data_IF_523433603565
#
_entry.id   IF_523433603565
#
_cell.length_a   1.000
_cell.length_b   1.000
_cell.length_c   1.000
_cell.angle_alpha   90.00
_cell.angle_beta   90.00
_cell.angle_gamma   90.00
#
_symmetry.space_group_name_H-M   'P 1'
#
loop_
_entity.id
_entity.type
_entity.pdbx_description
1 polymer ?
#
# COMPACT_ATOMS: atom_id res chain seq x y z
N UNK A 1 -14.15 13.02 1.62
CA UNK A 1 -13.83 14.07 0.76
C UNK A 1 -12.66 12.99 0.73
N UNK A 2 -12.42 12.85 -0.67
CA UNK A 2 -11.22 12.14 -1.45
C UNK A 2 -9.95 12.76 -1.17
N UNK A 3 -8.93 12.19 -0.74
CA UNK A 3 -7.65 12.71 -0.91
C UNK A 3 -7.02 12.50 -1.94
N UNK A 4 -7.34 11.15 -2.62
CA UNK A 4 -6.37 10.27 -3.60
C UNK A 4 -7.64 10.22 -4.61
N UNK A 5 -7.43 10.67 -6.00
CA UNK A 5 -8.10 10.08 -6.44
C UNK A 5 -7.69 9.45 -7.86
N UNK A 6 -8.26 8.04 -8.69
CA UNK A 6 -7.38 7.27 -9.54
C UNK A 6 -8.93 7.89 -10.61
N UNK A 7 -8.49 8.69 -11.84
CA UNK A 7 -9.49 8.86 -12.95
C UNK A 7 -9.41 8.57 -14.12
N UNK A 8 -10.53 7.19 -14.39
CA UNK A 8 -9.93 6.59 -15.85
C UNK A 8 -8.62 6.18 -16.14
N UNK A 9 -8.11 5.94 -15.33
CA UNK A 9 -6.61 5.09 -15.21
C UNK A 9 -6.55 4.15 -16.33
N UNK A 10 -5.58 3.73 -17.51
CA UNK A 10 -5.44 2.99 -18.31
C UNK A 10 -3.65 2.68 -18.27
N UNK A 11 -2.87 1.73 -17.50
CA UNK A 11 -1.91 1.00 -17.79
C UNK A 11 -1.87 0.39 -18.52
N UNK A 12 -0.74 0.51 -19.32
CA UNK A 12 -0.54 -0.61 -20.57
C UNK A 12 1.17 -1.10 -20.26
N UNK A 13 1.49 -2.26 -20.32
CA UNK A 13 2.88 -2.62 -19.59
C UNK A 13 3.58 -4.24 -20.89
N UNK A 14 4.12 -4.08 -20.74
CA UNK A 14 4.52 -4.97 -22.11
C UNK A 14 3.90 -4.95 -23.04
N UNK A 15 2.78 -4.06 -23.67
CA UNK A 15 1.92 -4.50 -24.67
C UNK A 15 1.18 -5.06 -24.34
N UNK A 16 0.84 -5.09 -22.88
CA UNK A 16 -0.44 -5.93 -22.41
C UNK A 16 -1.40 -4.82 -21.41
N UNK A 17 -2.82 -4.16 -21.48
CA UNK A 17 -3.50 -3.92 -20.74
C UNK A 17 -3.46 -4.14 -19.24
N UNK A 18 -2.86 -3.89 -18.36
CA UNK A 18 -2.54 -4.34 -16.45
C UNK A 18 -3.89 -3.37 -16.04
N UNK A 19 -3.86 -2.21 -16.48
CA UNK A 19 -5.22 -1.09 -15.64
C UNK A 19 -5.71 -0.82 -16.81
N UNK A 20 -7.19 -0.89 -16.51
CA UNK A 20 -8.03 -0.89 -18.09
C UNK A 20 -9.24 0.08 -17.06
N UNK A 21 -9.01 1.49 -17.75
CA UNK A 21 -10.41 2.44 -17.52
C UNK A 21 -10.89 2.43 -15.97
N UNK A 22 -10.07 2.36 -14.92
CA UNK A 22 -9.96 2.27 -13.81
C UNK A 22 -10.00 3.24 -12.56
N UNK A 23 -11.18 3.63 -12.09
CA UNK A 23 -11.60 4.82 -11.24
C UNK A 23 -12.16 4.61 -9.43
N UNK A 24 -11.41 4.68 -9.16
CA UNK A 24 -11.07 5.34 -7.49
C UNK A 24 -10.74 5.98 -6.66
N UNK A 25 -11.95 6.51 -5.51
CA UNK A 25 -11.02 7.27 -4.86
C UNK A 25 -11.43 6.74 -3.36
N UNK A 26 -10.30 7.46 -2.50
CA UNK A 26 -9.77 7.00 -1.32
C UNK A 26 -9.98 8.55 -0.21
N UNK A 27 -10.43 8.14 0.38
CA UNK A 27 -11.42 9.14 1.62
C UNK A 27 -10.20 9.10 2.87
N UNK A 28 -9.94 10.68 2.66
CA UNK A 28 -9.24 11.04 3.95
C UNK A 28 -9.64 10.34 5.52
N UNK A 29 -8.05 9.82 5.97
CA UNK A 29 -8.94 9.32 7.58
C UNK A 29 -9.23 8.41 8.01
N UNK A 30 -9.14 7.08 6.39
CA UNK A 30 -9.77 5.85 6.06
C UNK A 30 -8.79 4.87 5.82
N UNK A 31 -9.06 3.66 6.25
CA UNK A 31 -8.27 2.68 5.99
C UNK A 31 -9.01 2.09 4.62
N UNK A 32 -8.24 1.60 3.44
CA UNK A 32 -8.92 1.46 2.15
C UNK A 32 -8.38 -0.23 2.13
N UNK A 33 -9.14 -1.11 1.33
CA UNK A 33 -8.51 -2.18 1.06
C UNK A 33 -9.27 -2.48 -0.37
N UNK A 34 -8.17 -2.70 -1.27
CA UNK A 34 -7.47 -3.04 -2.46
C UNK A 34 -7.53 -4.77 -2.85
N UNK A 35 -8.59 -5.34 -3.57
CA UNK A 35 -8.56 -6.72 -3.27
C UNK A 35 -8.99 -7.25 -4.38
N UNK A 36 -8.56 -8.31 -4.74
CA UNK A 36 -8.63 -9.35 -5.93
C UNK A 36 -7.87 -10.68 -6.24
N UNK A 37 -7.79 -10.81 -7.55
CA UNK A 37 -6.79 -12.38 -7.37
C UNK A 37 -5.79 -11.90 -7.90
N UNK A 38 -4.53 -12.60 -7.51
CA UNK A 38 -3.18 -12.75 -8.20
C UNK A 38 -3.07 -12.47 -9.88
N UNK A 39 -3.11 -11.09 -10.44
CA UNK A 39 -3.04 -10.28 -11.78
C UNK A 39 -4.07 -9.73 -11.94
N UNK A 40 -4.49 -9.01 -10.94
CA UNK A 40 -6.03 -8.50 -10.91
C UNK A 40 -5.35 -6.71 -11.24
N UNK A 41 -3.90 -6.49 -11.18
CA UNK A 41 -3.33 -5.56 -11.39
C UNK A 41 -3.36 -4.60 -10.05
N UNK A 42 -3.53 -5.05 -9.09
CA UNK A 42 -3.23 -4.71 -7.72
C UNK A 42 -2.14 -3.76 -7.23
N UNK A 43 -1.03 -4.12 -7.24
CA UNK A 43 0.26 -3.97 -7.34
C UNK A 43 0.78 -3.01 -8.74
N UNK A 44 0.43 -3.04 -9.63
CA UNK A 44 0.46 -1.87 -10.58
C UNK A 44 -0.22 -0.74 -10.24
N UNK A 45 -1.54 -1.04 -9.71
CA UNK A 45 -1.93 0.50 -9.34
C UNK A 45 -1.49 1.04 -8.37
N UNK A 46 -0.78 0.92 -7.27
CA UNK A 46 0.32 1.14 -6.30
C UNK A 46 1.59 1.59 -6.94
N UNK A 47 2.03 0.92 -7.38
CA UNK A 47 2.60 1.76 -8.59
C UNK A 47 3.03 2.69 -9.47
N UNK A 48 1.79 2.70 -9.82
CA UNK A 48 1.25 4.13 -10.67
C UNK A 48 1.19 5.08 -9.76
N UNK A 49 0.16 4.92 -9.15
CA UNK A 49 0.41 5.90 -8.25
C UNK A 49 1.31 6.47 -7.10
N UNK A 50 2.30 5.92 -7.41
CA UNK A 50 3.87 6.66 -6.77
C UNK A 50 4.40 7.01 -7.58
N UNK A 51 4.29 6.98 -9.25
CA UNK A 51 5.01 7.01 -10.07
C UNK A 51 6.37 6.98 -10.10
N UNK A 52 6.55 5.51 -10.05
CA UNK A 52 7.53 4.47 -10.46
C UNK A 52 7.77 4.05 -11.74
N UNK A 53 9.42 4.43 -11.88
CA UNK A 53 10.22 3.75 -13.30
C UNK A 53 9.06 2.84 -14.16
N UNK A 54 8.60 3.20 -15.22
CA UNK A 54 7.65 2.17 -16.26
C UNK A 54 6.40 1.75 -15.51
N UNK A 55 5.96 2.93 -14.94
CA UNK A 55 4.64 3.16 -14.31
C UNK A 55 4.14 4.34 -14.87
N UNK A 56 4.61 5.76 -15.35
CA UNK A 56 4.50 7.00 -15.67
C UNK A 56 3.19 7.37 -16.90
N UNK A 57 3.39 6.40 -17.83
CA UNK A 57 2.96 6.59 -18.89
C UNK A 57 1.88 5.49 -18.89
N UNK A 58 0.31 6.33 -18.22
CA UNK A 58 -0.44 5.71 -18.67
C UNK A 58 -1.72 6.99 -18.81
N UNK A 59 -2.69 6.90 -19.53
CA UNK A 59 -3.95 7.35 -19.93
C UNK A 59 -4.59 7.98 -18.32
N UNK A 60 -5.51 8.64 -18.49
CA UNK A 60 -6.29 9.51 -17.17
C UNK A 60 -5.58 9.44 -16.50
N UNK A 61 -5.93 10.21 -15.13
CA UNK A 61 -5.23 10.81 -14.25
C UNK A 61 -5.17 10.80 -12.87
N UNK A 62 -4.47 10.73 -12.32
CA UNK A 62 -3.78 10.47 -10.58
C UNK A 62 -4.15 11.88 -10.09
N UNK A 63 -5.19 12.12 -9.18
CA UNK A 63 -5.24 13.63 -8.22
C UNK A 63 -5.37 13.54 -7.13
N UNK A 64 -4.08 14.03 -5.75
CA UNK A 64 -4.01 14.03 -4.77
C UNK A 64 -3.80 15.37 -4.30
N UNK A 65 -5.65 15.73 -3.45
CA UNK A 65 -6.02 17.05 -3.06
C UNK A 65 -6.69 17.63 -3.94
N UNK A 66 -7.12 17.38 -5.29
CA UNK A 66 -7.52 17.56 -6.24
C UNK A 66 -6.51 18.33 -7.40
N UNK A 67 -5.20 18.03 -7.09
CA UNK A 67 -4.05 18.49 -7.71
C UNK A 67 -3.31 17.23 -8.59
N UNK A 68 -3.54 17.30 -10.09
CA UNK A 68 -2.81 16.01 -10.83
C UNK A 68 -1.50 16.10 -10.12
N UNK A 69 -1.54 14.37 -10.67
CA UNK A 69 0.20 14.22 -10.27
C UNK A 69 0.87 13.53 -11.70
N UNK A 70 0.29 13.66 -12.50
CA UNK A 70 0.94 14.07 -14.21
C UNK A 70 2.30 14.50 -13.66
N UNK A 71 3.70 13.89 -14.28
CA UNK A 71 4.53 14.07 -14.40
C UNK A 71 5.64 14.63 -13.10
N UNK A 72 4.77 14.37 -12.08
CA UNK A 72 4.86 14.75 -10.82
C UNK A 72 5.94 13.82 -10.34
N UNK A 73 7.80 13.29 -10.32
CA UNK A 73 8.40 12.06 -9.86
C UNK A 73 7.79 12.03 -8.67
N UNK A 74 8.40 10.84 -8.38
CA UNK A 74 8.42 9.68 -7.41
C UNK A 74 8.30 10.37 -6.19
N UNK A 75 9.79 11.35 -5.71
CA UNK A 75 10.28 11.72 -4.52
C UNK A 75 9.98 13.02 -4.24
N UNK A 76 9.08 13.84 -5.21
CA UNK A 76 8.31 14.73 -5.15
C UNK A 76 6.63 14.27 -4.60
N UNK A 77 6.50 13.36 -5.03
CA UNK A 77 4.95 12.32 -4.38
C UNK A 77 5.72 11.87 -3.26
N UNK A 78 6.61 11.06 -2.96
CA UNK A 78 6.85 11.04 -1.40
C UNK A 78 7.00 12.43 -0.33
N UNK A 79 7.75 13.74 -0.62
CA UNK A 79 7.59 14.65 -0.35
C UNK A 79 6.43 15.57 0.15
N UNK A 80 5.28 14.79 -0.93
CA UNK A 80 3.95 15.77 -0.70
C UNK A 80 3.11 14.78 0.06
N UNK A 81 3.63 13.51 0.90
CA UNK A 81 3.11 12.73 1.66
C UNK A 81 2.51 11.45 1.26
N UNK A 82 3.03 10.97 0.44
CA UNK A 82 2.42 9.66 -0.57
C UNK A 82 4.05 8.72 -0.23
N UNK A 83 3.68 7.54 0.29
CA UNK A 83 4.01 6.64 0.60
C UNK A 83 4.26 5.01 0.30
N UNK A 84 4.98 4.21 -0.01
CA UNK A 84 4.57 3.09 -0.22
C UNK A 84 5.50 2.01 0.53
N UNK A 85 4.60 1.18 1.70
CA UNK A 85 5.80 0.24 1.95
C UNK A 85 5.27 -1.39 1.09
N UNK A 86 6.43 -1.89 0.78
CA UNK A 86 6.54 -2.66 -0.32
C UNK A 86 6.67 -4.11 -0.06
N UNK A 87 6.10 -5.22 -0.99
CA UNK A 87 6.13 -6.42 -0.53
C UNK A 87 6.81 -7.40 0.06
N UNK A 88 8.28 -6.64 -0.43
CA UNK A 88 9.39 -7.08 -0.13
C UNK A 88 10.26 -6.07 0.10
N UNK A 89 10.37 -5.66 1.86
CA UNK A 89 11.13 -4.61 2.18
C UNK A 89 12.75 -4.76 0.94
N UNK A 90 13.42 -3.86 1.19
CA UNK A 90 14.32 -3.44 0.69
C UNK A 90 15.88 -4.31 1.63
N UNK A 91 16.75 -3.99 0.74
CA UNK A 91 17.86 -4.75 1.58
C UNK A 91 19.24 -3.98 1.66
N UNK A 92 19.77 -3.21 2.48
CA UNK A 92 20.29 -2.02 2.20
C UNK A 92 22.10 -2.38 3.30
N UNK A 93 22.83 -3.37 2.61
CA UNK A 93 24.32 -3.44 3.02
C UNK A 93 25.19 -2.81 3.63
N UNK A 94 25.44 -2.53 5.18
CA UNK A 94 26.00 -1.37 5.72
C UNK A 94 25.31 -0.20 5.44
N UNK A 95 24.42 0.11 5.73
CA UNK A 95 23.37 1.25 6.18
C UNK A 95 22.33 0.78 7.71
N UNK A 96 22.98 1.55 8.60
CA UNK A 96 22.12 1.18 9.68
C UNK A 96 20.93 1.74 9.69
N UNK A 97 19.91 0.44 10.64
CA UNK A 97 18.51 1.22 10.86
C UNK A 97 18.08 2.49 11.24
N UNK A 98 19.20 3.16 11.68
CA UNK A 98 19.08 4.53 12.28
C UNK A 98 18.53 5.44 10.99
N UNK A 99 19.53 5.13 10.27
CA UNK A 99 20.54 6.01 8.76
C UNK A 99 18.63 5.57 7.96
N UNK A 100 18.61 4.20 8.21
CA UNK A 100 17.73 3.98 7.20
C UNK A 100 15.90 4.43 7.71
N UNK A 101 15.84 4.65 8.71
CA UNK A 101 14.16 5.08 9.66
C UNK A 101 14.83 6.84 9.38
N UNK A 102 15.76 7.76 9.29
CA UNK A 102 15.58 9.09 8.90
C UNK A 102 16.30 9.53 7.81
N UNK A 103 16.46 8.64 7.05
CA UNK A 103 17.04 8.84 5.34
C UNK A 103 15.66 9.81 4.81
N UNK A 104 14.64 9.51 4.61
CA UNK A 104 13.17 10.22 4.22
C UNK A 104 12.78 11.08 5.72
N UNK A 105 13.13 11.28 7.09
CA UNK A 105 12.40 12.13 8.16
C UNK A 105 12.44 13.34 8.41
N UNK A 106 11.72 14.18 8.68
CA UNK A 106 11.82 15.31 8.98
C UNK A 106 12.58 15.56 10.48
N UNK A 107 12.46 14.68 11.17
CA UNK A 107 12.95 14.55 12.23
C UNK A 107 13.84 13.38 12.09
N UNK A 108 15.57 14.06 12.52
CA UNK A 108 16.04 12.77 12.23
C UNK A 108 17.18 12.33 13.34
N UNK A 109 16.36 12.50 14.84
CA UNK A 109 16.78 12.13 15.35
C UNK A 109 16.80 10.53 16.05
N UNK A 110 17.86 10.12 16.83
CA UNK A 110 18.06 9.02 17.33
C UNK A 110 17.11 8.06 17.95
N UNK A 111 16.32 9.59 19.23
CA UNK A 111 15.42 9.17 19.78
C UNK A 111 14.18 8.87 19.07
N UNK A 112 14.10 9.68 18.26
CA UNK A 112 12.54 9.31 17.41
C UNK A 112 12.30 8.44 16.40
N UNK A 113 13.71 7.74 16.02
CA UNK A 113 14.00 6.21 15.53
C UNK A 113 13.51 5.07 16.24
N UNK A 114 14.09 5.43 17.54
CA UNK A 114 14.22 4.55 18.76
C UNK A 114 12.13 4.25 19.22
N UNK A 115 11.74 5.32 19.18
CA UNK A 115 10.65 5.71 19.72
C UNK A 115 9.72 5.02 18.82
N UNK A 116 9.68 5.38 17.21
CA UNK A 116 8.92 4.38 16.15
C UNK A 116 9.15 2.71 16.11
N UNK A 117 10.71 2.71 16.32
CA UNK A 117 10.71 1.07 16.57
C UNK A 117 9.73 0.31 17.80
N UNK A 118 10.27 0.99 18.52
CA UNK A 118 9.61 0.63 19.95
C UNK A 118 7.66 0.56 19.56
N UNK A 119 6.97 1.31 18.65
CA UNK A 119 6.20 1.67 18.55
C UNK A 119 5.64 0.37 17.64
N UNK A 120 6.62 -0.47 17.25
CA UNK A 120 6.22 -1.54 15.82
C UNK A 120 6.61 -2.75 16.91
N UNK A 121 7.13 -2.50 18.21
CA UNK A 121 7.20 -4.19 19.31
C UNK A 121 8.78 -4.41 18.85
N UNK A 122 9.87 -3.35 18.42
CA UNK A 122 11.55 -3.77 18.28
C UNK A 122 12.08 -2.70 19.21
N UNK A 123 12.71 -3.16 19.71
CA UNK A 123 13.62 -2.59 21.44
C UNK A 123 14.69 -1.99 20.38
N UNK A 124 14.27 -0.61 20.32
CA UNK A 124 15.58 0.27 19.66
C UNK A 124 16.83 0.22 20.33
N UNK A 125 16.98 0.33 21.63
CA UNK A 125 18.20 -0.33 21.90
C UNK A 125 19.21 -1.30 20.99
N UNK A 126 18.15 -2.32 20.91
CA UNK A 126 18.92 -3.68 19.95
C UNK A 126 19.24 -3.90 18.45
N UNK A 127 18.43 -2.56 17.81
CA UNK A 127 18.08 -2.37 16.30
C UNK A 127 18.65 -1.28 16.18
N UNK A 128 18.20 -0.13 16.72
CA UNK A 128 18.88 0.97 16.19
C UNK A 128 20.24 0.80 15.50
N UNK A 129 21.13 0.14 16.03
CA UNK A 129 22.64 0.65 15.16
C UNK A 129 22.93 -1.26 14.36
N UNK A 130 22.17 -1.81 14.21
CA UNK A 130 21.96 -3.16 13.48
C UNK A 130 21.89 -2.66 11.98
N UNK A 131 22.44 -3.39 10.67
CA UNK A 131 22.38 -2.84 9.30
C UNK A 131 21.09 -3.67 9.05
N UNK A 132 20.77 -2.69 7.85
CA UNK A 132 19.07 -3.53 6.90
C UNK A 132 19.78 -4.52 5.97
N UNK A 133 20.13 -5.65 6.46
CA UNK A 133 20.60 -6.22 5.78
C UNK A 133 19.94 -8.10 5.60
N UNK A 134 20.27 -8.92 5.34
CA UNK A 134 20.18 -10.06 5.48
C UNK A 134 19.66 -11.08 7.17
N UNK A 135 21.04 -10.47 8.05
CA UNK A 135 20.45 -10.14 9.76
C UNK A 135 19.14 -10.47 10.04
N UNK A 136 18.36 -9.52 9.29
CA UNK A 136 17.14 -9.19 10.19
C UNK A 136 15.80 -10.44 9.38
N UNK A 137 14.71 -11.03 9.88
CA UNK A 137 13.82 -11.64 9.66
C UNK A 137 13.18 -10.79 8.54
N UNK A 138 12.29 -11.70 7.98
CA UNK A 138 10.95 -10.70 7.09
C UNK A 138 10.36 -9.85 7.97
N UNK A 139 9.90 -10.44 9.07
CA UNK A 139 8.96 -9.59 10.07
C UNK A 139 9.64 -8.26 10.53
N UNK A 140 11.01 -8.23 11.25
CA UNK A 140 11.73 -6.94 11.47
C UNK A 140 12.04 -6.25 10.32
N UNK A 141 12.33 -6.73 8.97
CA UNK A 141 12.60 -5.51 7.83
C UNK A 141 11.46 -5.19 7.93
N UNK A 142 10.33 -6.10 7.85
CA UNK A 142 9.04 -4.87 7.27
C UNK A 142 8.62 -4.22 8.13
N UNK A 143 8.56 -3.86 9.71
CA UNK A 143 8.54 -3.17 11.00
C UNK A 143 9.67 -1.86 10.33
N UNK A 144 10.64 -1.79 10.33
CA UNK A 144 11.66 -1.15 10.27
C UNK A 144 11.51 -0.13 8.93
N UNK A 145 10.99 -0.81 7.82
CA UNK A 145 10.40 -0.27 6.17
C UNK A 145 9.33 0.63 6.84
N UNK A 146 8.51 -0.07 8.05
CA UNK A 146 7.30 0.98 7.63
C UNK A 146 7.93 2.42 8.96
N UNK A 147 9.21 1.71 10.27
CA UNK A 147 9.05 2.63 10.89
C UNK A 147 9.86 3.97 10.09
N UNK A 148 10.12 3.75 8.82
CA UNK A 148 10.98 4.29 7.82
C UNK A 148 10.25 5.46 7.21
N UNK A 149 8.56 5.07 7.15
CA UNK A 149 7.78 5.16 6.38
C UNK A 149 6.84 6.34 7.19
N UNK A 150 6.90 5.90 8.64
CA UNK A 150 5.86 6.60 9.67
C UNK A 150 6.75 7.87 9.78
N UNK A 151 8.22 7.81 10.12
CA UNK A 151 9.20 8.79 9.99
C UNK A 151 9.01 10.18 8.91
N UNK A 152 8.50 9.76 8.07
CA UNK A 152 8.13 10.47 6.60
C UNK A 152 6.88 11.60 7.05
N UNK A 153 6.42 11.33 8.16
CA UNK A 153 4.97 12.03 8.30
C UNK A 153 4.01 12.02 7.12
N UNK A 154 3.85 10.61 6.58
CA UNK A 154 2.61 10.73 5.36
C UNK A 154 1.68 11.00 5.60
N UNK A 155 0.98 11.37 4.65
CA UNK A 155 -0.45 11.26 4.53
C UNK A 155 -1.16 10.62 3.78
N UNK A 156 -0.76 9.86 2.97
CA UNK A 156 -1.01 8.17 2.54
C UNK A 156 -0.37 7.41 2.03
N UNK A 157 -0.59 6.77 2.83
CA UNK A 157 0.20 4.80 2.96
C UNK A 157 -0.65 3.89 2.49
N UNK A 158 0.53 4.15 0.90
CA UNK A 158 -0.01 2.29 0.29
C UNK A 158 0.97 1.34 1.03
N UNK A 159 0.20 0.17 0.96
CA UNK A 159 0.80 -0.86 1.49
C UNK A 159 0.47 -2.16 1.20
N UNK A 160 1.59 -2.76 0.23
CA UNK A 160 1.11 -3.99 -0.72
C UNK A 160 1.99 -5.43 0.13
N UNK A 161 0.69 -5.79 0.47
CA UNK A 161 0.42 -7.09 0.82
C UNK A 161 1.42 -7.13 2.20
N UNK A 162 0.89 -6.39 3.20
CA UNK A 162 1.66 -6.39 4.58
C UNK A 162 1.92 -7.54 5.55
N UNK A 163 0.75 -8.76 5.22
CA UNK A 163 1.07 -9.78 5.52
C UNK A 163 1.92 -10.67 5.23
N UNK A 164 2.33 -10.54 3.57
CA UNK A 164 3.17 -11.23 3.01
C UNK A 164 4.94 -12.03 3.70
N UNK A 165 4.56 -13.26 4.28
CA UNK A 165 6.47 -13.80 4.82
C UNK A 165 6.57 -13.10 6.34
N UNK A 166 5.61 -12.45 7.22
CA UNK A 166 5.73 -12.42 8.65
C UNK A 166 4.90 -13.33 9.32
N UNK A 167 4.93 -13.46 10.48
CA UNK A 167 4.26 -14.13 11.77
C UNK A 167 3.46 -13.50 12.29
N UNK A 168 2.33 -13.99 12.70
CA UNK A 168 1.12 -13.44 13.32
C UNK A 168 1.36 -11.99 14.42
N UNK A 169 2.25 -12.70 15.73
CA UNK A 169 2.66 -11.38 16.10
C UNK A 169 3.32 -9.92 15.52
N UNK A 170 3.42 -10.01 14.53
CA UNK A 170 4.46 -8.87 13.62
C UNK A 170 3.33 -8.22 12.89
N UNK A 171 2.32 -9.41 12.31
CA UNK A 171 1.10 -8.56 11.45
C UNK A 171 0.36 -7.74 12.59
N UNK A 172 -0.09 -8.42 13.52
CA UNK A 172 -0.18 -8.21 15.05
C UNK A 172 -0.04 -6.58 15.33
N UNK A 173 1.24 -6.24 15.56
CA UNK A 173 2.21 -4.57 15.65
C UNK A 173 1.73 -3.93 14.62
N UNK A 174 1.99 -4.53 13.00
CA UNK A 174 1.55 -3.45 11.83
C UNK A 174 0.32 -3.04 11.99
N UNK A 175 -0.78 -3.92 12.69
CA UNK A 175 -2.41 -3.75 12.33
C UNK A 175 -2.92 -2.21 13.75
N UNK A 176 -1.88 -2.69 14.67
CA UNK A 176 -2.15 -1.72 15.95
C UNK A 176 -1.22 -0.69 15.41
N UNK A 177 -0.24 -0.34 14.31
CA UNK A 177 -0.03 0.45 13.93
C UNK A 177 -0.76 1.26 12.83
N UNK A 178 -0.95 0.71 12.30
CA UNK A 178 -2.37 1.57 11.28
C UNK A 178 -3.80 2.10 12.02
N UNK A 179 -4.45 1.21 12.81
CA UNK A 179 -5.14 2.03 13.86
C UNK A 179 -4.59 3.17 13.96
N UNK A 180 -3.33 3.53 14.68
CA UNK A 180 -2.59 4.67 14.99
C UNK A 180 -2.44 5.94 14.14
N UNK A 181 -2.29 5.28 12.91
CA UNK A 181 -2.11 6.14 11.44
C UNK A 181 -3.41 6.57 11.35
N UNK A 182 -4.64 5.90 11.36
CA UNK A 182 -5.75 6.29 11.28
C UNK A 182 -6.25 7.18 11.97
N UNK A 183 -5.96 7.20 13.81
CA UNK A 183 -6.27 8.10 14.35
C UNK A 183 -5.52 9.68 14.50
N UNK A 184 -4.80 9.45 13.85
CA UNK A 184 -3.65 10.40 13.33
C UNK A 184 -4.26 11.22 12.06
N UNK A 185 -5.27 10.51 11.55
CA UNK A 185 -6.01 11.28 10.28
C UNK A 185 -5.30 10.64 8.78
N UNK A 186 -3.79 9.98 8.89
CA UNK A 186 -3.23 9.04 8.00
C UNK A 186 -4.67 8.42 7.13
N UNK A 187 -4.34 9.04 5.83
CA UNK A 187 -5.14 7.73 4.86
C UNK A 187 -4.21 6.34 5.19
N UNK A 188 -4.77 5.09 4.86
CA UNK A 188 -4.50 3.87 4.30
C UNK A 188 -4.29 3.34 3.39
N UNK A 189 -3.92 2.57 2.68
CA UNK A 189 -4.62 1.71 1.15
C UNK A 189 -3.66 0.27 1.11
N UNK A 190 -4.53 -0.58 1.52
CA UNK A 190 -4.45 -1.79 1.58
C UNK A 190 -4.29 -2.33 0.49
N UNK A 191 -3.40 -3.04 -0.08
CA UNK A 191 -3.44 -4.22 -1.14
C UNK A 191 -3.09 -5.08 -0.64
N UNK A 192 -3.97 -6.17 -0.92
CA UNK A 192 -4.19 -7.82 -0.36
C UNK A 192 -4.90 -8.82 -1.12
N UNK A 193 -4.50 -10.21 -0.94
CA UNK A 193 -5.78 -11.36 -1.09
C UNK A 193 -6.07 -11.91 0.00
N UNK A 194 -5.55 -11.39 0.85
CA UNK A 194 -5.73 -11.54 2.62
C UNK A 194 -7.12 -11.09 3.60
N UNK A 195 -7.80 -12.26 4.17
CA UNK A 195 -9.23 -11.99 4.26
C UNK A 195 -8.47 -10.95 6.05
N UNK A 196 -7.85 -11.65 6.59
CA UNK A 196 -7.32 -10.59 7.73
C UNK A 196 -7.08 -9.34 7.86
N UNK A 197 -6.41 -9.45 6.64
CA UNK A 197 -6.04 -7.86 6.43
C UNK A 197 -7.12 -6.89 6.11
N UNK A 198 -8.22 -7.46 4.87
CA UNK A 198 -9.14 -7.20 4.76
C UNK A 198 -10.11 -6.46 5.83
N UNK A 199 -10.01 -7.12 6.92
CA UNK A 199 -11.23 -7.11 7.98
C UNK A 199 -10.67 -5.62 8.61
N UNK A 200 -9.24 -5.42 8.35
CA UNK A 200 -8.90 -4.00 8.70
C UNK A 200 -9.30 -2.64 8.38
N UNK A 201 -9.58 -2.64 6.82
CA UNK A 201 -10.32 -1.59 6.17
C UNK A 201 -11.81 -1.30 6.90
N UNK A 202 -12.02 0.21 6.22
CA UNK A 202 -13.20 0.62 6.36
C UNK A 202 -14.15 0.53 5.36
N UNK A 203 -13.56 0.24 4.13
CA UNK A 203 -14.39 0.16 2.84
C UNK A 203 -13.04 -0.44 1.94
N UNK A 204 -13.69 -1.82 1.23
CA UNK A 204 -12.60 -1.82 0.16
C UNK A 204 -13.26 -2.12 -1.18
N UNK A 205 -12.45 -2.39 -2.10
CA UNK A 205 -12.57 -2.35 -3.96
C UNK A 205 -12.14 -3.36 -4.57
N UNK A 206 -12.60 -4.37 -5.21
CA UNK A 206 -12.77 -5.32 -5.79
C UNK A 206 -11.97 -5.39 -7.01
N UNK A 207 -11.12 -5.67 -7.50
CA UNK A 207 -10.73 -5.31 -8.43
C UNK A 207 -10.38 -6.95 -9.21
N UNK A 208 -10.34 -7.03 -10.27
CA UNK A 208 -9.96 -8.14 -11.63
C UNK A 208 -9.87 -7.27 -13.05
N UNK A 209 -8.90 -7.90 -13.39
CA UNK A 209 -8.30 -7.48 -15.39
C UNK A 209 -8.21 -6.55 -15.67
N UNK A 210 -7.61 -5.40 -14.25
CA UNK A 210 -7.51 -4.07 -14.11
C UNK A 210 -8.44 -2.95 -13.86
N UNK A 211 -9.48 -3.76 -13.69
CA UNK A 211 -10.85 -2.71 -13.38
C UNK A 211 -11.57 -3.30 -12.44
N UNK A 212 -12.56 -2.09 -11.51
CA UNK A 212 -13.23 -2.24 -10.61
C UNK A 212 -14.20 -3.22 -10.41
N UNK A 213 -14.75 -4.07 -10.26
CA UNK A 213 -15.76 -4.80 -10.28
C UNK A 213 -17.22 -4.45 -9.27
N UNK A 214 -16.55 -4.26 -8.04
CA UNK A 214 -16.97 -4.10 -6.86
C UNK A 214 -16.42 -3.08 -5.77
N UNK A 215 -17.49 -2.59 -5.40
CA UNK A 215 -16.80 -1.53 -4.30
C UNK A 215 -18.08 -1.33 -2.70
N UNK A 216 -17.75 -1.08 -1.45
CA UNK A 216 -18.25 -1.33 -0.39
C UNK A 216 -17.97 -1.43 0.92
N UNK A 217 -18.84 -2.19 1.53
CA UNK A 217 -18.51 -2.59 2.83
C UNK A 217 -17.51 -3.65 3.12
N UNK A 218 -17.04 -4.05 3.97
CA UNK A 218 -16.04 -4.83 4.25
C UNK A 218 -16.96 -6.59 4.34
N UNK A 219 -18.26 -6.29 4.80
CA UNK A 219 -18.93 -7.62 4.81
C UNK A 219 -19.16 -7.82 3.37
N UNK A 220 -19.69 -7.05 2.49
CA UNK A 220 -20.37 -6.93 1.02
C UNK A 220 -19.23 -7.55 0.43
N UNK A 221 -18.17 -7.06 0.62
CA UNK A 221 -16.77 -6.94 -0.80
C UNK A 221 -15.99 -8.72 0.31
N UNK A 222 -15.78 -9.03 1.43
CA UNK A 222 -15.76 -10.40 2.06
C UNK A 222 -16.22 -11.51 1.74
N UNK A 223 -17.58 -11.37 1.03
CA UNK A 223 -18.37 -12.21 0.93
C UNK A 223 -17.57 -13.03 -0.79
N UNK A 224 -17.12 -11.95 -1.60
CA UNK A 224 -16.02 -12.38 -2.85
C UNK A 224 -15.32 -13.81 -2.61
N UNK A 225 -14.54 -13.48 -1.36
CA UNK A 225 -13.42 -14.20 -0.70
C UNK A 225 -14.07 -15.95 -0.52
N UNK A 226 -15.10 -15.88 0.34
CA UNK A 226 -15.79 -17.11 1.38
C UNK A 226 -16.89 -17.44 -0.42
N UNK A 227 -17.07 -17.14 -1.40
CA UNK A 227 -18.29 -17.45 -2.36
C UNK A 227 -17.44 -17.24 -3.51
N UNK A 228 -15.94 -17.91 -3.85
CA UNK A 228 -15.29 -17.54 -5.20
C UNK A 228 -15.49 -16.24 -5.95
N UNK A 229 -14.71 -16.17 -6.13
CA UNK A 229 -14.25 -14.64 -7.27
C UNK A 229 -16.02 -14.27 -8.15
N UNK A 230 -16.67 -13.81 -8.99
CA UNK A 230 -17.67 -14.11 -9.92
C UNK A 230 -17.40 -15.17 -10.83
N UNK A 231 -18.05 -15.76 -10.99
CA UNK A 231 -18.25 -16.96 -12.16
C UNK A 231 -17.92 -16.75 -13.44
N UNK A 232 -16.74 -17.16 -13.78
CA UNK A 232 -15.77 -16.97 -14.92
C UNK A 232 -15.54 -18.00 -15.76
N UNK A 233 -15.06 -18.55 -16.90
CA UNK A 233 -14.91 -19.37 -17.83
C UNK A 233 -13.35 -18.97 -17.82
N UNK A 234 -13.10 -17.86 -17.71
CA UNK A 234 -11.17 -17.09 -17.98
C UNK A 234 -10.42 -17.39 -16.86
N UNK A 235 -9.68 -17.90 -17.24
CA UNK A 235 -8.95 -17.71 -15.50
C UNK A 235 -8.52 -16.04 -15.04
N UNK A 236 -9.19 -15.72 -14.03
CA UNK A 236 -9.48 -14.30 -13.24
C UNK A 236 -9.73 -13.16 -14.66
N UNK A 237 -10.90 -13.81 -15.37
CA UNK A 237 -11.28 -12.81 -16.63
C UNK A 237 -12.70 -12.75 -16.65
N UNK A 238 -13.55 -12.09 -15.67
CA UNK A 238 -15.15 -12.09 -15.89
C UNK A 238 -15.65 -11.63 -17.18
N UNK A 239 -16.47 -11.94 -17.43
CA UNK A 239 -17.38 -11.73 -19.10
C UNK A 239 -17.45 -10.68 -18.49
N UNK A 240 -17.69 -9.61 -20.19
CA UNK A 240 -17.96 -8.24 -19.93
C UNK A 240 -19.11 -7.68 -19.51
N UNK A 241 -20.62 -9.25 -19.61
CA UNK A 241 -21.82 -9.14 -18.67
C UNK A 241 -21.62 -8.93 -17.54
N UNK A 242 -20.64 -9.49 -16.27
CA UNK A 242 -20.19 -9.61 -15.29
C UNK A 242 -19.73 -8.66 -14.42
N UNK A 243 -19.23 -7.54 -15.36
CA UNK A 243 -18.86 -6.52 -14.37
C UNK A 243 -19.73 -5.15 -14.13
N UNK A 244 -19.98 -5.21 -12.79
CA UNK A 244 -20.98 -4.25 -12.40
C UNK A 244 -20.79 -2.99 -12.38
N UNK A 245 -21.18 -1.96 -13.57
CA UNK A 245 -20.64 -0.86 -13.78
C UNK A 245 -21.29 0.07 -12.39
#
# INVERSE_FOLDING_TARGET
>A
MSILSVCNVTQILDGKTVLDDLSLDFWKGHVHAVIGPNGAGKSTLANTIMGLHGYTAHEGDILFDGESLRDVPVDERARRGITLAWQEPARFEGLSVHKFITAGAAEKSRRHAMELLEMLGLDGNTYIDRNVDRTLSGGERKRIELASILAMAPRVVLMDEPDSGIDVEALQRIFAALHGLKSKGITVILITHSLAVLEQADHAFLMCHGRLLDKGSIDRIGGYFTNKCIPCDHRNQPDAEEVVV
#
